data_IF_850777620856
#
_entry.id   IF_850777620856
#
_cell.length_a   1.000
_cell.length_b   1.000
_cell.length_c   1.000
_cell.angle_alpha   90.00
_cell.angle_beta   90.00
_cell.angle_gamma   90.00
#
_symmetry.space_group_name_H-M   'P 1'
#
loop_
_entity.id
_entity.type
_entity.pdbx_description
1 polymer ?
#
# COMPACT_ATOMS: atom_id res chain seq x y z
N UNK A 1 7.85 -8.27 11.77
CA UNK A 1 7.66 -7.30 11.10
C UNK A 1 9.23 -6.66 10.78
N UNK A 2 9.99 -6.28 10.08
CA UNK A 2 11.09 -5.77 10.32
C UNK A 2 11.31 -4.60 10.71
N UNK A 3 12.64 -3.96 11.39
CA UNK A 3 12.67 -2.51 11.66
C UNK A 3 12.37 -1.72 10.03
N UNK A 4 12.62 -2.04 8.84
CA UNK A 4 13.14 -1.40 7.97
C UNK A 4 10.95 -0.90 7.05
N UNK A 5 10.65 -2.38 7.83
CA UNK A 5 8.90 -2.08 7.45
C UNK A 5 8.16 -1.21 8.44
N UNK A 6 8.94 -1.19 9.79
CA UNK A 6 8.21 -0.32 10.86
C UNK A 6 9.28 1.23 10.44
N UNK A 7 10.08 1.50 10.24
CA UNK A 7 10.52 2.63 9.94
C UNK A 7 9.23 3.31 8.45
N UNK A 8 9.28 2.13 7.17
CA UNK A 8 8.29 2.56 6.19
C UNK A 8 7.02 2.89 6.22
N UNK A 9 6.33 2.31 7.28
CA UNK A 9 5.00 2.47 7.86
C UNK A 9 5.18 3.89 8.61
N UNK A 10 5.93 3.96 9.43
CA UNK A 10 5.88 5.19 10.22
C UNK A 10 5.94 6.68 9.27
N UNK A 11 6.90 6.54 8.06
CA UNK A 11 7.04 7.48 6.90
C UNK A 11 5.29 7.28 6.03
N UNK A 12 4.89 6.80 6.19
CA UNK A 12 3.63 6.56 5.07
C UNK A 12 2.38 7.08 5.83
N UNK A 13 2.22 6.89 7.34
CA UNK A 13 1.24 7.29 8.23
C UNK A 13 1.74 8.72 8.49
N UNK A 14 2.78 9.37 9.14
CA UNK A 14 2.97 10.20 9.58
C UNK A 14 3.37 11.75 8.78
N UNK A 15 4.33 10.96 7.74
CA UNK A 15 4.80 12.13 6.37
C UNK A 15 3.65 12.20 5.40
N UNK A 16 3.09 10.95 4.99
CA UNK A 16 1.97 10.80 4.02
C UNK A 16 0.97 10.76 4.17
N UNK A 17 0.32 11.02 5.44
CA UNK A 17 -0.95 10.90 5.81
C UNK A 17 -1.67 9.68 5.37
N UNK A 18 -0.74 8.51 5.01
CA UNK A 18 -1.27 7.02 4.18
C UNK A 18 -2.52 6.40 5.52
N UNK A 19 -3.60 5.75 5.35
CA UNK A 19 -4.29 4.48 6.03
C UNK A 19 -3.51 3.46 5.86
N UNK A 20 -3.06 2.83 7.16
CA UNK A 20 -2.68 1.66 7.32
C UNK A 20 -3.60 0.45 8.19
N UNK A 21 -3.99 -0.85 7.55
CA UNK A 21 -5.03 -1.70 7.91
C UNK A 21 -3.83 -2.92 8.23
N UNK A 22 -3.33 -3.14 9.42
CA UNK A 22 -2.70 -4.51 9.62
C UNK A 22 -3.61 -5.69 9.41
N UNK A 23 -3.13 -6.87 9.15
CA UNK A 23 -4.10 -8.06 9.37
C UNK A 23 -3.83 -8.99 9.66
N UNK A 24 -2.19 -8.92 10.72
CA UNK A 24 -1.70 -9.69 11.69
C UNK A 24 -0.15 -10.35 11.01
N UNK A 25 0.59 -10.61 12.05
CA UNK A 25 2.12 -11.55 11.57
C UNK A 25 2.83 -10.45 10.36
N UNK A 26 3.38 -10.13 9.02
CA UNK A 26 3.63 -9.41 8.58
C UNK A 26 2.88 -8.94 7.55
N UNK A 27 1.87 -9.05 7.80
CA UNK A 27 1.00 -8.67 6.64
C UNK A 27 0.28 -7.25 6.99
N UNK A 28 0.11 -6.57 5.98
CA UNK A 28 0.01 -5.01 6.11
C UNK A 28 -0.83 -4.79 4.96
N UNK A 29 -1.79 -3.79 5.00
CA UNK A 29 -1.95 -2.48 3.16
C UNK A 29 -1.82 -1.26 3.65
N UNK A 30 -1.22 -0.11 2.54
CA UNK A 30 -1.15 1.18 2.87
C UNK A 30 -2.34 1.25 1.74
N UNK A 31 -2.88 2.57 2.19
CA UNK A 31 -3.97 3.05 0.78
C UNK A 31 -3.21 4.86 1.05
N UNK A 32 -3.54 5.58 0.05
CA UNK A 32 -3.14 6.56 -0.10
C UNK A 32 -4.15 7.31 -1.00
N UNK A 33 -4.09 8.78 -0.68
CA UNK A 33 -5.25 9.09 -1.11
C UNK A 33 -4.59 10.87 -1.56
N UNK A 34 -5.64 11.25 -2.95
CA UNK A 34 -5.48 12.67 -3.11
C UNK A 34 -5.96 13.90 -1.97
N UNK A 35 -5.48 14.87 -2.51
CA UNK A 35 -6.06 15.91 -1.92
C UNK A 35 -7.41 16.10 -1.91
N UNK A 36 -8.21 15.66 -2.63
CA UNK A 36 -9.60 15.39 -2.46
C UNK A 36 -10.34 14.32 -1.61
N UNK A 37 -9.31 13.63 -1.22
CA UNK A 37 -10.45 12.38 -0.10
C UNK A 37 -10.47 11.27 -1.03
N UNK A 38 -10.28 10.94 -2.02
CA UNK A 38 -10.39 9.89 -3.02
C UNK A 38 -8.47 9.34 -3.20
N UNK A 39 -9.03 7.65 -2.91
CA UNK A 39 -7.77 6.89 -2.89
C UNK A 39 -6.97 6.80 -4.51
N UNK A 40 -5.92 6.92 -4.47
CA UNK A 40 -5.23 6.94 -5.65
C UNK A 40 -4.32 5.75 -5.82
N UNK A 41 -4.18 5.35 -4.33
CA UNK A 41 -3.62 4.14 -4.56
C UNK A 41 -3.56 2.95 -3.11
N UNK A 42 -3.90 1.73 -3.40
CA UNK A 42 -3.31 0.89 -2.35
C UNK A 42 -2.13 0.09 -2.92
N UNK A 43 -1.86 -0.72 -1.71
CA UNK A 43 -1.21 -2.45 -2.03
C UNK A 43 -0.85 -3.02 -0.54
N UNK A 44 -0.86 -4.58 -0.91
CA UNK A 44 -0.51 -5.31 -0.02
C UNK A 44 0.65 -5.74 -0.09
N UNK A 45 0.97 -5.82 1.76
CA UNK A 45 2.59 -6.05 1.56
C UNK A 45 2.65 -7.74 2.84
N UNK A 46 3.85 -8.05 2.32
CA UNK A 46 4.25 -9.29 3.33
C UNK A 46 5.59 -9.36 3.26
N UNK A 47 5.84 -9.52 4.39
CA UNK A 47 7.70 -9.57 4.65
C UNK A 47 8.24 -8.44 4.06
N UNK A 48 8.13 -7.41 4.32
CA UNK A 48 9.03 -5.81 3.55
C UNK A 48 8.47 -5.88 2.28
N UNK A 49 7.83 -7.20 1.44
CA UNK A 49 7.79 -6.76 0.14
C UNK A 49 6.13 -6.51 -0.69
N UNK A 50 6.05 -6.09 -1.42
CA UNK A 50 4.83 -6.08 -1.98
C UNK A 50 4.23 -7.49 -1.97
N UNK A 51 3.24 -7.89 -1.72
CA UNK A 51 2.76 -9.50 -1.86
C UNK A 51 0.80 -9.53 -2.08
N UNK A 52 -0.24 -9.76 -2.63
CA UNK A 52 -1.27 -9.32 -3.22
C UNK A 52 -1.12 -8.18 -4.29
N UNK A 53 -2.39 -7.57 -3.88
CA UNK A 53 -3.08 -6.91 -5.06
C UNK A 53 -2.00 -5.17 -4.68
N UNK A 54 -1.78 -4.69 -5.79
CA UNK A 54 -1.67 -3.50 -5.49
C UNK A 54 -2.52 -2.28 -7.34
N UNK A 55 -2.77 -1.42 -6.47
CA UNK A 55 -3.78 -0.89 -7.28
C UNK A 55 -4.01 0.57 -7.44
N UNK A 56 -4.24 1.46 -8.63
CA UNK A 56 -3.76 2.58 -8.15
C UNK A 56 -4.82 3.15 -9.26
N UNK A 57 -5.47 4.61 -8.89
CA UNK A 57 -6.93 4.92 -9.64
C UNK A 57 -6.34 6.47 -10.08
N UNK A 58 -7.17 6.85 -11.21
CA UNK A 58 -7.74 8.40 -11.55
C UNK A 58 -8.05 9.17 -10.13
N UNK A 59 -7.78 10.52 -9.95
CA UNK A 59 -8.33 11.82 -9.69
C UNK A 59 -9.71 11.71 -10.07
N UNK A 60 -10.35 10.84 -10.60
CA UNK A 60 -11.93 10.86 -10.89
C UNK A 60 -12.61 9.38 -10.70
N UNK A 61 -11.12 8.22 -9.87
CA UNK A 61 -11.91 6.82 -9.38
C UNK A 61 -11.89 5.85 -11.05
N UNK A 62 -11.00 5.92 -12.05
CA UNK A 62 -10.77 5.32 -12.69
C UNK A 62 -9.44 4.19 -12.41
N UNK A 63 -9.50 2.98 -12.64
CA UNK A 63 -8.83 2.03 -12.51
C UNK A 63 -7.57 2.40 -13.47
N UNK A 64 -6.47 2.92 -13.42
CA UNK A 64 -5.14 3.16 -13.88
C UNK A 64 -4.75 1.60 -14.13
N UNK A 65 -4.46 0.84 -13.20
CA UNK A 65 -3.81 -0.57 -13.20
C UNK A 65 -4.40 -1.33 -11.97
N UNK A 66 -3.73 -2.44 -11.65
CA UNK A 66 -4.70 -3.56 -11.28
C UNK A 66 -3.83 -4.89 -11.27
N UNK A 67 -2.27 -4.64 -10.50
CA UNK A 67 -1.24 -5.57 -10.46
C UNK A 67 -1.32 -6.62 -9.63
N UNK A 68 -1.12 -7.84 -9.29
CA UNK A 68 -0.77 -8.62 -8.70
C UNK A 68 0.74 -8.93 -8.08
N UNK A 69 0.83 -9.03 -6.99
CA UNK A 69 2.79 -9.21 -6.80
C UNK A 69 2.54 -10.66 -5.89
N UNK A 70 3.13 -11.12 -5.75
CA UNK A 70 4.12 -12.23 -5.45
C UNK A 70 5.78 -12.30 -4.91
N UNK A 71 5.62 -12.25 -3.64
CA UNK A 71 7.25 -11.77 -3.35
C UNK A 71 8.37 -10.35 -3.96
N UNK A 72 7.70 -9.47 -3.99
CA UNK A 72 7.37 -8.46 -4.82
C UNK A 72 7.83 -8.20 -6.40
N UNK A 73 7.69 -9.60 -6.98
CA UNK A 73 7.52 -9.91 -8.41
C UNK A 73 5.81 -9.45 -9.06
N UNK A 74 5.93 -8.84 -10.15
CA UNK A 74 4.80 -8.83 -10.41
C UNK A 74 4.36 -10.72 -11.45
N UNK A 75 2.92 -10.45 -11.64
CA UNK A 75 2.19 -12.30 -12.13
C UNK A 75 1.94 -11.34 -13.02
#
# INVERSE_FOLDING_TARGET
MTWKAIKFIYREVLICNSKIKYFGGNKYKITKYFDNGQKFWEAEFENDMRHGKSTGWTRYGEELYNDEYIHGKLI
#
